data_IF_371386853446
#
_entry.id   IF_371386853446
#
_cell.length_a   1.000
_cell.length_b   1.000
_cell.length_c   1.000
_cell.angle_alpha   90.00
_cell.angle_beta   90.00
_cell.angle_gamma   90.00
#
_symmetry.space_group_name_H-M   'P 1'
#
loop_
_entity.id
_entity.type
_entity.pdbx_description
1 polymer ?
#
# COMPACT_ATOMS: atom_id res chain seq x y z
N UNK A 1 -14.67 46.27 -4.94
CA UNK A 1 -13.67 45.38 -3.38
C UNK A 1 -14.51 43.29 -4.11
N UNK A 2 -13.64 43.84 -5.08
CA UNK A 2 -13.29 42.07 -5.38
C UNK A 2 -13.23 40.92 -4.39
N UNK A 3 -14.18 40.27 -4.21
CA UNK A 3 -14.16 38.74 -3.46
C UNK A 3 -12.94 37.86 -4.51
N UNK A 4 -11.83 37.75 -3.85
CA UNK A 4 -10.74 36.85 -4.20
C UNK A 4 -11.50 35.74 -4.33
N UNK A 5 -12.22 35.20 -5.21
CA UNK A 5 -12.92 33.67 -5.20
C UNK A 5 -11.50 32.66 -5.01
N UNK A 6 -11.58 31.97 -3.85
CA UNK A 6 -10.14 31.26 -3.78
C UNK A 6 -10.10 29.99 -4.15
N UNK A 7 -9.37 29.72 -5.18
CA UNK A 7 -9.51 28.63 -6.19
C UNK A 7 -8.62 27.08 -5.13
N UNK A 8 -9.27 26.43 -5.25
CA UNK A 8 -8.98 24.88 -4.53
C UNK A 8 -8.07 24.42 -5.80
N UNK A 9 -6.83 23.83 -4.97
CA UNK A 9 -5.73 23.33 -5.73
C UNK A 9 -5.74 22.24 -5.48
N UNK A 10 -5.98 21.24 -6.66
CA UNK A 10 -6.39 19.81 -6.58
C UNK A 10 -4.94 18.91 -7.63
N UNK A 11 -3.86 18.67 -6.70
CA UNK A 11 -2.71 18.12 -7.18
C UNK A 11 -2.69 16.48 -7.97
N UNK A 12 -3.08 16.27 -9.38
CA UNK A 12 -3.30 14.68 -9.58
C UNK A 12 -1.79 14.35 -10.09
N UNK A 13 -2.14 12.59 -9.38
CA UNK A 13 -0.94 12.23 -9.50
C UNK A 13 -1.08 10.81 -9.96
N UNK A 14 -0.11 9.77 -10.09
CA UNK A 14 -0.30 8.25 -10.46
C UNK A 14 -0.73 7.56 -9.21
N UNK A 15 -1.64 6.68 -9.22
CA UNK A 15 -1.89 5.59 -8.12
C UNK A 15 -0.84 4.79 -7.98
N UNK A 16 0.28 5.39 -7.67
CA UNK A 16 1.44 4.57 -6.88
C UNK A 16 2.04 5.22 -5.72
N UNK A 17 2.49 4.65 -4.46
CA UNK A 17 3.43 5.78 -3.89
C UNK A 17 4.42 6.30 -3.94
N UNK A 18 4.83 6.41 -4.85
CA UNK A 18 5.76 7.35 -5.47
C UNK A 18 5.79 8.54 -6.02
N UNK A 19 4.12 8.42 -7.02
CA UNK A 19 3.44 9.55 -7.08
C UNK A 19 2.53 10.68 -6.49
N UNK A 20 2.47 9.65 -5.41
CA UNK A 20 1.83 10.34 -3.80
C UNK A 20 2.47 10.97 -3.32
N UNK A 21 4.16 10.94 -2.82
CA UNK A 21 4.86 11.49 -2.35
C UNK A 21 5.75 12.41 -2.94
N UNK A 22 5.61 12.38 -4.60
CA UNK A 22 5.72 13.66 -5.33
C UNK A 22 4.82 14.99 -5.10
N UNK A 23 3.61 14.50 -5.08
CA UNK A 23 2.47 15.28 -5.23
C UNK A 23 2.70 15.81 -4.04
N UNK A 24 2.67 15.57 -2.28
CA UNK A 24 3.03 15.61 -1.15
C UNK A 24 4.12 16.66 -1.06
N UNK A 25 5.15 16.14 -1.99
CA UNK A 25 6.24 17.29 -2.16
C UNK A 25 6.18 18.73 -2.94
N UNK A 26 5.45 17.96 -3.89
CA UNK A 26 5.21 19.79 -4.38
C UNK A 26 3.86 20.38 -3.76
N UNK A 27 2.64 19.91 -3.14
CA UNK A 27 1.85 20.58 -1.96
C UNK A 27 2.84 21.17 -1.23
N UNK A 28 3.68 21.12 -0.47
CA UNK A 28 4.10 21.73 0.44
C UNK A 28 4.78 22.64 -0.45
N UNK A 29 5.57 22.87 -1.46
CA UNK A 29 5.91 24.18 -2.20
C UNK A 29 4.78 25.25 -2.77
N UNK A 30 4.16 24.79 -3.12
CA UNK A 30 2.70 25.27 -3.19
C UNK A 30 2.11 25.95 -2.14
N UNK A 31 2.16 25.58 -1.19
CA UNK A 31 1.92 26.35 0.36
C UNK A 31 2.79 26.97 0.96
N UNK A 32 4.25 26.33 0.75
CA UNK A 32 5.35 27.78 1.13
C UNK A 32 5.16 28.90 0.01
N UNK A 33 4.97 28.98 -1.09
CA UNK A 33 5.06 30.13 -1.97
C UNK A 33 3.77 31.06 -1.41
N UNK A 34 2.37 30.74 -1.37
CA UNK A 34 1.11 31.30 -1.14
C UNK A 34 1.61 31.86 0.52
N UNK A 35 2.24 31.12 1.01
CA UNK A 35 2.64 32.05 2.68
C UNK A 35 3.35 32.95 2.58
N UNK A 36 4.49 33.09 1.40
CA UNK A 36 5.49 34.12 1.00
C UNK A 36 4.62 35.54 0.59
N UNK A 37 3.39 35.41 -0.25
CA UNK A 37 2.32 36.57 -0.59
C UNK A 37 1.25 36.80 -0.02
N UNK A 38 1.49 36.42 1.30
CA UNK A 38 0.70 37.28 1.95
C UNK A 38 -1.11 36.44 2.07
N UNK A 39 -1.05 35.72 1.52
CA UNK A 39 -2.51 35.00 1.39
C UNK A 39 -2.95 34.36 2.78
N UNK A 40 -3.12 34.80 3.16
CA UNK A 40 -3.30 34.10 5.37
C UNK A 40 -4.44 32.99 5.03
N UNK A 41 -5.07 32.60 4.32
CA UNK A 41 -6.71 31.90 4.00
C UNK A 41 -6.36 30.47 3.71
N UNK A 42 -5.03 29.75 3.71
CA UNK A 42 -5.20 28.73 2.87
C UNK A 42 -4.77 27.23 3.39
N UNK A 43 -4.92 26.93 4.59
CA UNK A 43 -4.68 25.84 5.18
C UNK A 43 -5.15 24.65 5.32
N UNK A 44 -6.50 24.61 4.26
CA UNK A 44 -6.97 23.27 3.93
C UNK A 44 -7.95 23.26 2.38
N UNK A 45 -7.02 24.54 1.41
CA UNK A 45 -7.30 24.75 0.13
C UNK A 45 -6.49 23.47 -1.25
N UNK A 46 -5.58 22.61 -0.51
CA UNK A 46 -4.42 21.37 -1.18
C UNK A 46 -5.38 20.16 -1.01
N UNK A 47 -5.40 19.66 -2.35
CA UNK A 47 -5.98 18.63 -1.83
C UNK A 47 -5.25 17.64 -3.29
N UNK A 48 -5.35 15.91 -2.72
CA UNK A 48 -4.15 15.32 -3.58
C UNK A 48 -5.38 14.50 -4.31
N UNK A 49 -5.07 14.46 -5.54
CA UNK A 49 -6.33 13.16 -6.51
C UNK A 49 -5.39 12.02 -7.12
N UNK A 50 -6.06 10.54 -6.63
CA UNK A 50 -5.32 9.66 -7.67
C UNK A 50 -6.09 9.34 -8.58
N UNK A 51 -5.12 8.98 -9.37
CA UNK A 51 -5.66 8.40 -10.92
C UNK A 51 -6.03 9.38 -11.94
N UNK A 52 -6.00 8.88 -13.42
CA UNK A 52 -6.81 9.48 -14.32
C UNK A 52 -7.93 9.63 -14.06
N UNK A 53 -8.83 10.52 -14.68
CA UNK A 53 -10.52 11.06 -14.37
C UNK A 53 -11.35 11.16 -12.86
N UNK A 54 -10.85 12.46 -12.55
CA UNK A 54 -11.56 12.96 -11.81
C UNK A 54 -12.53 14.00 -12.07
N UNK A 55 -13.64 14.08 -11.39
CA UNK A 55 -14.66 15.24 -11.43
C UNK A 55 -14.15 17.02 -11.93
N UNK A 56 -14.37 17.29 -12.68
CA UNK A 56 -13.98 18.46 -12.80
C UNK A 56 -14.91 19.39 -12.11
N UNK A 57 -13.70 20.17 -10.81
CA UNK A 57 -14.25 20.85 -10.20
C UNK A 57 -14.73 22.59 -10.83
N UNK A 58 -15.39 22.76 -10.89
CA UNK A 58 -15.93 24.05 -11.65
C UNK A 58 -15.15 25.49 -11.05
N UNK A 59 -14.45 25.06 -9.69
CA UNK A 59 -14.00 26.56 -9.27
C UNK A 59 -12.50 25.66 -8.21
N UNK A 60 -11.20 25.05 -9.22
CA UNK A 60 -10.43 24.16 -8.49
C UNK A 60 -9.58 24.43 -9.93
N UNK A 61 -8.16 24.86 -9.46
CA UNK A 61 -6.86 24.37 -10.32
C UNK A 61 -6.49 23.20 -10.25
N UNK A 62 -6.91 22.56 -11.00
CA UNK A 62 -6.31 20.89 -11.66
C UNK A 62 -4.86 21.20 -11.70
N UNK A 63 -3.61 20.24 -11.22
CA UNK A 63 -2.39 20.56 -11.63
C UNK A 63 -1.98 19.23 -11.87
N UNK A 64 -1.30 18.28 -13.30
CA UNK A 64 -0.50 17.04 -12.97
C UNK A 64 0.32 17.25 -12.42
N UNK A 65 0.69 16.22 -12.02
CA UNK A 65 2.29 15.86 -11.14
C UNK A 65 2.80 14.55 -12.01
N UNK A 66 3.42 15.21 -12.73
CA UNK A 66 4.45 13.91 -13.40
C UNK A 66 5.50 12.73 -12.04
N UNK A 67 5.53 11.60 -11.75
CA UNK A 67 6.50 11.19 -10.33
C UNK A 67 7.97 11.82 -10.93
N UNK A 68 8.49 11.99 -10.36
CA UNK A 68 10.09 12.30 -9.75
C UNK A 68 10.58 11.81 -8.42
N UNK A 69 11.51 10.23 -8.69
CA UNK A 69 12.39 10.28 -7.96
C UNK A 69 13.16 10.69 -7.00
N UNK A 70 13.94 12.15 -7.20
CA UNK A 70 13.97 12.97 -6.71
C UNK A 70 13.53 13.51 -5.51
N UNK A 71 11.93 14.22 -6.07
CA UNK A 71 11.27 14.38 -4.75
C UNK A 71 10.77 13.17 -4.06
N UNK A 72 10.65 12.17 -4.38
CA UNK A 72 9.80 11.21 -3.35
C UNK A 72 11.19 10.66 -2.65
N UNK A 73 12.25 10.77 -3.15
CA UNK A 73 13.56 10.33 -1.97
C UNK A 73 13.81 11.80 -1.00
N UNK A 74 13.59 12.85 -0.79
CA UNK A 74 13.29 14.17 -0.52
C UNK A 74 12.31 14.22 0.43
N UNK A 75 11.07 14.05 0.14
CA UNK A 75 10.21 13.76 1.17
C UNK A 75 10.31 12.66 1.86
N UNK A 76 10.49 11.43 1.42
CA UNK A 76 11.01 10.13 2.76
C UNK A 76 12.13 10.41 3.50
N UNK A 77 12.98 11.27 3.23
CA UNK A 77 14.01 11.45 4.49
C UNK A 77 13.78 13.19 5.36
N UNK A 78 13.02 13.73 4.57
CA UNK A 78 12.34 15.00 5.35
C UNK A 78 11.20 14.21 6.39
N UNK A 79 10.58 13.25 5.86
CA UNK A 79 9.77 13.09 7.33
C UNK A 79 10.93 12.02 7.89
N UNK A 80 11.49 11.23 7.96
CA UNK A 80 12.23 10.20 8.57
C UNK A 80 12.93 11.22 9.24
N UNK A 81 13.72 12.19 8.87
CA UNK A 81 14.48 12.95 9.91
C UNK A 81 14.04 13.89 10.54
N UNK A 82 13.06 14.62 10.14
CA UNK A 82 11.82 15.29 10.84
C UNK A 82 11.21 14.89 12.32
N UNK A 83 10.24 13.65 11.92
CA UNK A 83 9.62 13.55 12.19
C UNK A 83 9.65 11.77 12.74
N UNK A 84 10.68 11.35 12.17
CA UNK A 84 11.49 9.92 13.11
C UNK A 84 10.46 8.70 12.00
N UNK A 85 11.17 7.50 12.42
CA UNK A 85 11.11 6.59 11.56
C UNK A 85 9.45 5.50 11.91
N UNK A 86 9.06 5.67 13.17
CA UNK A 86 7.65 5.57 13.60
C UNK A 86 6.40 5.96 12.94
N UNK A 87 6.64 7.29 12.33
CA UNK A 87 5.46 8.37 11.72
C UNK A 87 5.89 7.92 10.36
N UNK A 88 6.87 8.01 9.94
CA UNK A 88 7.05 7.42 8.14
C UNK A 88 6.22 5.93 7.99
N UNK A 89 6.34 5.17 8.66
CA UNK A 89 6.20 3.68 8.99
C UNK A 89 4.93 3.76 8.55
N UNK A 90 3.92 4.66 9.69
CA UNK A 90 1.99 4.92 9.77
C UNK A 90 1.71 5.59 8.93
N UNK A 91 2.61 6.52 7.84
CA UNK A 91 2.46 7.02 6.66
C UNK A 91 2.04 6.09 5.85
N UNK A 92 3.69 5.67 5.69
CA UNK A 92 3.58 4.37 4.57
C UNK A 92 2.43 3.55 4.54
N UNK A 93 2.11 3.13 5.57
CA UNK A 93 0.90 2.04 5.76
C UNK A 93 -0.26 2.71 5.08
N UNK A 94 -0.46 3.96 5.64
CA UNK A 94 -1.52 4.51 5.32
C UNK A 94 -1.90 4.68 3.63
N UNK A 95 -1.03 4.95 3.22
CA UNK A 95 -0.73 5.12 1.70
C UNK A 95 -0.60 3.75 1.03
N UNK A 96 -0.83 2.86 1.70
CA UNK A 96 -1.15 1.62 0.67
C UNK A 96 -1.92 1.23 0.83
N UNK A 97 -3.05 1.68 1.59
CA UNK A 97 -4.80 1.70 2.03
C UNK A 97 -5.06 1.95 0.81
N UNK A 98 -6.26 1.14 0.22
CA UNK A 98 -7.32 1.31 -1.53
C UNK A 98 -8.09 2.38 -1.27
N UNK A 99 -8.20 3.22 -0.31
CA UNK A 99 -9.20 4.71 -0.19
C UNK A 99 -8.48 5.45 -0.93
N UNK A 100 -9.41 6.26 -1.70
CA UNK A 100 -8.71 6.91 -3.18
C UNK A 100 -8.65 8.47 -2.34
N UNK A 101 -9.00 8.69 -1.41
CA UNK A 101 -8.88 10.00 -0.31
C UNK A 101 -7.24 9.61 0.64
N UNK A 102 -6.78 8.58 0.40
CA UNK A 102 -5.52 8.68 1.58
C UNK A 102 -4.39 9.52 1.26
N UNK A 103 -4.13 10.23 -0.08
CA UNK A 103 -3.04 10.88 -0.08
C UNK A 103 -3.57 12.39 -0.06
N UNK A 104 -4.64 12.74 0.32
CA UNK A 104 -5.11 14.27 1.05
C UNK A 104 -5.17 13.82 2.35
N UNK A 105 -5.26 12.94 3.09
CA UNK A 105 -6.02 12.65 4.02
C UNK A 105 -4.24 12.58 5.02
N UNK A 106 -3.39 12.03 4.49
CA UNK A 106 -1.97 12.04 4.54
C UNK A 106 -1.27 13.26 4.10
N UNK A 107 -1.77 14.23 3.55
CA UNK A 107 -1.11 14.99 3.73
C UNK A 107 -1.20 16.29 4.25
N UNK A 108 -2.57 16.41 4.88
CA UNK A 108 -3.55 16.91 5.74
C UNK A 108 -2.63 16.59 7.62
N UNK A 109 -2.53 15.20 7.76
CA UNK A 109 -1.59 14.67 8.59
C UNK A 109 0.10 15.44 8.90
N UNK A 110 0.68 15.27 7.62
CA UNK A 110 1.43 15.59 7.91
C UNK A 110 1.92 16.83 8.29
N UNK A 111 1.02 17.87 7.42
CA UNK A 111 0.90 19.35 7.54
C UNK A 111 0.95 19.87 9.45
N UNK A 112 0.68 19.13 9.76
CA UNK A 112 -0.19 19.21 11.19
C UNK A 112 1.25 18.43 11.87
N UNK A 113 1.61 17.41 11.62
CA UNK A 113 3.40 16.69 12.11
C UNK A 113 4.22 17.69 12.03
N UNK A 114 4.40 18.37 10.83
CA UNK A 114 5.55 19.27 11.09
C UNK A 114 5.74 20.40 11.79
N UNK A 115 4.15 20.85 12.24
CA UNK A 115 4.52 21.95 13.12
C UNK A 115 4.00 21.58 14.81
N UNK A 116 3.71 20.41 15.12
CA UNK A 116 4.24 19.66 16.16
C UNK A 116 5.18 18.79 16.41
N UNK A 117 5.91 18.15 15.80
CA UNK A 117 6.52 17.38 15.51
C UNK A 117 6.40 16.11 15.80
N UNK A 118 7.11 14.56 16.61
CA UNK A 118 6.88 13.39 16.79
C UNK A 118 5.53 13.33 18.02
N UNK A 119 5.26 14.32 18.76
CA UNK A 119 3.92 14.38 19.42
C UNK A 119 2.72 14.07 19.24
N UNK A 120 2.93 14.46 17.44
CA UNK A 120 1.58 14.53 16.64
C UNK A 120 0.95 13.05 16.89
N UNK A 121 1.90 11.84 16.95
CA UNK A 121 0.94 10.91 17.44
C UNK A 121 0.24 10.60 18.69
N UNK A 122 0.49 11.57 19.92
CA UNK A 122 -0.78 11.33 21.14
C UNK A 122 -2.09 12.10 20.71
N UNK A 123 -1.91 13.30 19.65
CA UNK A 123 -3.21 14.00 19.20
C UNK A 123 -4.47 13.12 18.75
N UNK A 124 -4.82 12.30 19.11
CA UNK A 124 -5.84 11.32 18.71
C UNK A 124 -7.51 12.42 18.75
N UNK A 125 -7.46 12.76 19.04
CA UNK A 125 -8.72 14.03 18.71
C UNK A 125 -8.02 14.75 17.41
N UNK A 126 -7.10 14.96 17.01
CA UNK A 126 -7.19 15.48 15.84
C UNK A 126 -7.76 14.16 14.78
N UNK A 127 -8.83 15.04 13.59
CA UNK A 127 -9.36 14.20 12.74
C UNK A 127 -8.17 13.43 11.75
N UNK A 128 -7.19 14.14 11.02
CA UNK A 128 -5.98 13.49 10.24
C UNK A 128 -5.69 12.16 10.97
N UNK A 129 -5.14 12.99 12.26
CA UNK A 129 -4.09 11.85 13.06
C UNK A 129 -5.22 10.29 13.11
N UNK A 130 -6.49 10.52 13.46
CA UNK A 130 -7.29 9.60 13.44
C UNK A 130 -7.27 8.57 12.38
N UNK A 131 -7.74 9.36 11.21
CA UNK A 131 -8.13 8.78 9.70
C UNK A 131 -6.32 8.01 9.17
N UNK A 132 -5.00 8.92 9.38
CA UNK A 132 -4.05 8.17 9.30
C UNK A 132 -3.96 6.80 10.35
N UNK A 133 -3.96 7.06 11.28
CA UNK A 133 -4.09 5.52 11.98
C UNK A 133 -4.80 4.57 11.63
N UNK A 134 -6.05 5.36 11.77
CA UNK A 134 -7.36 4.25 10.54
C UNK A 134 -7.12 3.41 9.49
N UNK A 135 -5.85 3.84 8.82
CA UNK A 135 -5.54 3.49 7.75
C UNK A 135 -4.87 2.73 7.82
N UNK A 136 -3.67 2.89 8.30
CA UNK A 136 -2.69 1.94 8.97
C UNK A 136 -2.90 0.84 9.69
N UNK A 137 -3.86 1.04 10.75
CA UNK A 137 -4.44 -0.35 11.32
C UNK A 137 -5.34 -1.13 10.27
N UNK A 138 -5.56 -0.45 9.36
CA UNK A 138 -6.63 -1.51 8.46
C UNK A 138 -5.56 -1.61 7.45
N UNK A 139 -4.57 -1.66 7.09
CA UNK A 139 -3.34 -2.39 6.32
C UNK A 139 -2.30 -3.52 7.15
N UNK A 140 -2.44 -2.84 7.88
CA UNK A 140 -1.45 -4.27 8.95
C UNK A 140 -2.57 -5.24 9.26
N UNK A 141 -4.03 -5.22 9.58
CA UNK A 141 -4.72 -6.07 9.94
C UNK A 141 -4.55 -7.06 8.84
N UNK A 142 -5.19 -6.52 7.51
CA UNK A 142 -4.83 -7.16 6.22
C UNK A 142 -3.29 -7.72 5.86
N UNK A 143 -2.54 -7.19 6.23
CA UNK A 143 -0.78 -7.74 6.39
C UNK A 143 -1.04 -9.12 6.94
N UNK A 144 -1.29 -8.87 8.04
CA UNK A 144 -1.48 -9.99 8.69
C UNK A 144 -2.27 -11.10 8.88
N UNK A 145 -3.14 -11.13 7.98
CA UNK A 145 -3.95 -12.43 7.27
C UNK A 145 -2.98 -12.73 6.19
N UNK A 146 -2.77 -11.52 5.29
CA UNK A 146 -2.04 -12.46 4.74
C UNK A 146 -0.42 -13.15 4.39
N UNK A 147 -0.12 -12.70 5.78
CA UNK A 147 0.94 -13.54 6.26
C UNK A 147 0.80 -15.23 6.52
N UNK A 148 -0.58 -14.89 7.06
CA UNK A 148 -1.13 -16.71 7.26
C UNK A 148 -1.47 -17.17 6.50
N UNK A 149 -2.06 -16.62 5.59
CA UNK A 149 -2.61 -16.75 4.58
C UNK A 149 -2.41 -17.26 2.57
N UNK A 150 -0.91 -16.65 2.54
CA UNK A 150 -0.80 -16.98 1.49
C UNK A 150 -0.11 -18.64 1.08
N UNK A 151 -0.02 -18.94 0.12
CA UNK A 151 0.33 -20.17 0.12
C UNK A 151 1.48 -19.93 -1.91
N UNK A 152 2.71 -20.33 -1.25
CA UNK A 152 3.71 -21.04 -2.42
C UNK A 152 3.18 -21.85 -2.98
N UNK A 153 3.43 -22.06 -3.80
CA UNK A 153 3.25 -23.95 -4.84
C UNK A 153 4.89 -23.51 -5.45
N UNK A 154 5.66 -24.65 -5.85
CA UNK A 154 7.19 -25.35 -5.75
C UNK A 154 6.62 -25.46 -7.79
N UNK A 155 7.16 -24.66 -8.86
CA UNK A 155 7.15 -24.68 -9.78
C UNK A 155 8.63 -25.40 -10.04
N UNK A 156 9.18 -25.92 -9.18
CA UNK A 156 10.54 -26.19 -9.52
C UNK A 156 12.07 -25.36 -9.59
N UNK A 157 11.63 -24.21 -10.55
CA UNK A 157 12.40 -23.09 -10.54
C UNK A 157 12.53 -21.68 -9.07
N UNK A 158 11.17 -21.81 -8.79
CA UNK A 158 10.81 -20.81 -7.88
C UNK A 158 9.41 -20.67 -7.00
N UNK A 159 9.23 -20.38 -6.09
CA UNK A 159 8.24 -20.67 -5.20
C UNK A 159 7.45 -19.53 -5.52
N UNK A 160 6.24 -20.04 -6.30
CA UNK A 160 5.37 -18.82 -6.84
C UNK A 160 3.43 -18.73 -5.67
N UNK A 161 3.26 -17.40 -5.38
CA UNK A 161 2.55 -17.43 -4.21
C UNK A 161 1.45 -15.98 -5.55
N UNK A 162 0.05 -16.80 -5.30
CA UNK A 162 -0.74 -15.34 -5.37
C UNK A 162 -1.76 -14.93 -5.00
N UNK A 163 -1.89 -13.73 -4.81
CA UNK A 163 -3.09 -12.92 -3.90
C UNK A 163 -3.55 -11.92 -4.45
N UNK A 164 -4.91 -11.18 -3.76
CA UNK A 164 -5.79 -10.50 -4.49
C UNK A 164 -6.02 -9.33 -3.09
N UNK A 165 -5.07 -8.76 -2.80
CA UNK A 165 -5.26 -7.58 -1.51
C UNK A 165 -6.32 -6.58 -1.57
N UNK A 166 -6.69 -6.13 -1.01
CA UNK A 166 -7.45 -5.08 -1.36
C UNK A 166 -6.78 -3.75 -0.97
N UNK A 167 -5.73 -3.61 -0.30
CA UNK A 167 -4.79 -2.29 0.42
C UNK A 167 -3.23 -2.92 -1.34
N UNK A 168 -2.47 -2.15 -1.09
CA UNK A 168 -1.41 -2.49 -2.01
C UNK A 168 -0.41 -3.90 -0.58
N UNK A 169 -0.06 -4.45 -0.45
CA UNK A 169 0.15 -5.40 0.35
C UNK A 169 1.93 -5.81 -0.28
N UNK A 170 1.90 -5.85 -1.18
CA UNK A 170 3.56 -6.74 -1.75
C UNK A 170 4.28 -5.73 -1.05
N UNK A 171 4.39 -4.44 -0.78
CA UNK A 171 5.93 -3.70 -0.19
C UNK A 171 5.63 -3.59 1.36
N UNK A 172 4.56 -4.22 1.94
CA UNK A 172 4.43 -4.31 3.27
C UNK A 172 4.79 -5.83 3.80
N UNK A 173 4.35 -6.76 2.96
CA UNK A 173 4.42 -8.09 3.38
C UNK A 173 5.87 -9.06 2.77
N UNK A 174 6.44 -8.09 1.76
CA UNK A 174 7.73 -9.12 0.79
C UNK A 174 8.83 -9.25 1.94
N UNK A 175 9.45 -8.26 3.25
CA UNK A 175 9.91 -8.36 3.65
C UNK A 175 9.90 -9.77 4.71
N UNK A 176 8.81 -9.98 5.40
CA UNK A 176 8.73 -10.62 5.60
C UNK A 176 8.57 -12.31 5.10
N UNK A 177 8.89 -12.24 3.97
CA UNK A 177 8.58 -13.57 3.07
C UNK A 177 10.53 -13.22 2.54
N UNK A 178 11.12 -12.33 2.64
CA UNK A 178 12.35 -12.40 2.20
C UNK A 178 13.04 -13.18 3.40
N UNK A 179 13.04 -12.39 4.69
CA UNK A 179 13.57 -12.99 5.94
C UNK A 179 13.05 -14.26 6.31
N UNK A 180 11.84 -15.30 5.79
CA UNK A 180 11.39 -17.03 5.94
C UNK A 180 11.93 -17.15 4.87
N UNK A 181 12.31 -17.26 3.87
CA UNK A 181 12.52 -17.34 2.60
C UNK A 181 13.94 -16.68 2.07
N UNK A 182 15.33 -16.92 2.94
CA UNK A 182 16.50 -16.07 2.01
C UNK A 182 17.07 -16.99 1.03
N UNK A 183 17.27 -17.97 1.28
CA UNK A 183 17.23 -19.27 -0.05
C UNK A 183 16.83 -19.95 -1.01
N UNK A 184 15.33 -18.88 -1.02
CA UNK A 184 14.95 -19.92 -2.31
C UNK A 184 14.88 -18.02 -2.89
N UNK A 185 14.14 -18.39 -4.34
CA UNK A 185 13.43 -17.86 -5.41
C UNK A 185 11.92 -18.00 -5.16
N UNK A 186 11.80 -16.99 -4.92
CA UNK A 186 9.97 -16.84 -5.03
C UNK A 186 9.75 -15.23 -5.80
N UNK A 187 8.33 -15.62 -6.33
CA UNK A 187 7.52 -14.60 -6.72
C UNK A 187 6.26 -14.47 -5.93
N UNK A 188 5.80 -12.86 -5.71
CA UNK A 188 4.45 -13.14 -5.19
C UNK A 188 3.86 -12.21 -6.27
N UNK A 189 2.85 -12.48 -6.59
CA UNK A 189 1.85 -11.89 -7.73
C UNK A 189 0.55 -11.32 -7.10
N UNK A 190 0.36 -9.84 -7.32
CA UNK A 190 -0.98 -9.20 -7.14
C UNK A 190 -1.82 -9.42 -8.39
N UNK A 191 -2.92 -10.25 -8.08
CA UNK A 191 -3.73 -10.29 -9.48
C UNK A 191 -4.73 -9.39 -9.30
N UNK A 192 -5.01 -8.50 -8.53
CA UNK A 192 -5.67 -6.86 -8.20
C UNK A 192 -4.90 -6.35 -9.10
N UNK A 193 -3.83 -5.93 -8.73
CA UNK A 193 -3.08 -4.77 -9.10
C UNK A 193 -2.01 -5.28 -10.80
N UNK A 194 -1.88 -6.40 -11.42
CA UNK A 194 -1.03 -7.14 -12.08
C UNK A 194 0.28 -6.67 -12.00
N UNK A 195 0.60 -7.06 -11.21
CA UNK A 195 2.59 -6.62 -10.88
C UNK A 195 2.58 -8.04 -9.72
N UNK A 196 3.77 -8.47 -9.80
CA UNK A 196 4.65 -9.36 -8.93
C UNK A 196 6.03 -8.23 -8.21
N UNK A 197 6.67 -9.07 -7.40
CA UNK A 197 7.82 -9.04 -6.38
C UNK A 197 8.89 -9.99 -6.95
N UNK A 198 9.83 -10.15 -7.36
CA UNK A 198 10.65 -11.53 -7.22
C UNK A 198 11.82 -11.10 -6.53
N UNK A 199 12.06 -12.25 -5.68
CA UNK A 199 12.85 -12.31 -4.79
C UNK A 199 13.88 -13.41 -5.40
N UNK A 200 14.59 -13.59 -5.87
CA UNK A 200 15.85 -14.01 -6.19
C UNK A 200 16.80 -14.37 -5.25
N UNK A 201 17.28 -15.89 -5.19
CA UNK A 201 18.17 -16.30 -4.11
C UNK A 201 19.26 -15.81 -3.30
N UNK A 202 19.49 -14.96 -2.49
CA UNK A 202 20.04 -14.34 -1.88
C UNK A 202 20.70 -12.71 -2.70
N UNK A 203 19.81 -12.25 -2.92
CA UNK A 203 19.53 -10.65 -3.89
C UNK A 203 18.40 -10.01 -3.11
N UNK A 204 18.43 -8.76 -3.36
CA UNK A 204 17.42 -7.79 -3.81
C UNK A 204 16.55 -8.29 -4.45
N UNK A 205 15.15 -7.96 -4.34
CA UNK A 205 13.85 -7.63 -4.68
C UNK A 205 13.81 -6.72 -5.47
N UNK A 206 12.89 -7.23 -7.09
CA UNK A 206 12.80 -6.41 -7.81
C UNK A 206 10.91 -6.03 -8.23
N UNK A 207 10.36 -5.29 -8.83
CA UNK A 207 9.46 -5.47 -9.40
C UNK A 207 8.94 -5.68 -11.06
N UNK A 208 7.99 -6.40 -11.00
CA UNK A 208 7.87 -6.97 -12.51
C UNK A 208 6.52 -6.58 -12.97
N UNK A 209 6.08 -6.40 -14.31
CA UNK A 209 4.57 -6.17 -14.22
C UNK A 209 3.81 -6.85 -14.89
N UNK A 210 3.06 -7.19 -14.87
CA UNK A 210 1.93 -8.31 -15.70
C UNK A 210 2.40 -8.90 -17.30
N UNK A 211 3.09 -8.28 -17.98
CA UNK A 211 3.79 -8.70 -19.20
C UNK A 211 5.04 -9.70 -18.87
N UNK A 212 5.62 -8.91 -18.44
CA UNK A 212 6.90 -9.72 -17.56
C UNK A 212 6.77 -10.79 -16.55
N UNK A 213 5.43 -10.96 -16.22
CA UNK A 213 5.34 -12.24 -15.02
C UNK A 213 4.65 -13.22 -15.88
N UNK A 214 4.19 -12.88 -16.68
CA UNK A 214 3.54 -13.62 -18.65
C UNK A 214 4.87 -14.51 -18.35
N UNK A 215 5.77 -13.67 -18.86
CA UNK A 215 6.99 -14.50 -19.99
C UNK A 215 7.38 -14.80 -18.97
N UNK A 216 7.96 -14.94 -17.55
CA UNK A 216 8.27 -15.70 -16.62
C UNK A 216 7.71 -16.94 -16.64
N UNK A 217 6.34 -16.68 -16.02
CA UNK A 217 5.38 -18.24 -16.21
C UNK A 217 5.31 -19.08 -17.22
N UNK A 218 5.73 -19.01 -18.73
CA UNK A 218 5.34 -19.33 -20.00
C UNK A 218 6.88 -20.07 -19.97
N UNK A 219 8.15 -19.15 -19.72
CA UNK A 219 9.59 -20.04 -19.46
C UNK A 219 9.51 -21.31 -18.72
N UNK A 220 8.53 -21.49 -17.95
CA UNK A 220 8.62 -22.65 -16.88
C UNK A 220 7.95 -23.78 -17.12
N UNK A 221 8.36 -25.06 -17.27
CA UNK A 221 7.35 -25.96 -17.44
C UNK A 221 6.38 -26.55 -16.28
N UNK A 222 4.83 -26.28 -16.40
CA UNK A 222 4.54 -26.91 -15.38
C UNK A 222 4.61 -27.73 -14.67
N UNK A 223 4.79 -27.72 -13.70
CA UNK A 223 5.10 -29.03 -12.63
C UNK A 223 4.06 -28.94 -11.83
N UNK A 224 3.72 -30.42 -11.45
CA UNK A 224 2.50 -30.45 -10.27
C UNK A 224 3.57 -30.53 -8.55
N UNK A 225 2.76 -29.75 -8.06
CA UNK A 225 3.32 -29.84 -7.14
C UNK A 225 3.00 -31.12 -6.03
N UNK A 226 3.64 -31.48 -5.69
CA UNK A 226 3.63 -32.49 -5.16
C UNK A 226 3.01 -32.72 -3.73
N UNK A 227 3.66 -31.10 -2.97
CA UNK A 227 3.51 -30.85 -1.39
C UNK A 227 1.93 -30.02 -1.57
N UNK A 228 1.05 -29.59 -2.50
CA UNK A 228 -0.38 -29.32 -2.54
C UNK A 228 -0.99 -30.25 -2.60
N UNK A 229 -0.50 -31.82 -2.66
CA UNK A 229 -1.33 -33.01 -2.15
C UNK A 229 -1.51 -33.54 -1.67
N UNK A 230 -0.22 -33.21 -0.39
CA UNK A 230 -0.30 -33.52 0.52
C UNK A 230 -0.31 -32.47 2.03
N UNK A 231 -1.16 -31.97 1.65
CA UNK A 231 -1.32 -30.55 2.28
C UNK A 231 -2.68 -30.70 2.16
N UNK A 232 -3.55 -31.50 1.23
CA UNK A 232 -4.72 -31.14 1.24
C UNK A 232 -5.17 -32.39 2.11
N UNK A 233 -4.55 -33.84 1.20
CA UNK A 233 -4.54 -34.63 2.36
C UNK A 233 -4.76 -34.17 4.28
N UNK A 234 -3.47 -33.89 4.20
CA UNK A 234 -3.10 -33.55 6.19
C UNK A 234 -3.96 -32.41 6.52
N UNK A 235 -4.64 -31.43 5.96
CA UNK A 235 -6.00 -30.98 6.44
C UNK A 235 -6.77 -31.31 6.46
N UNK A 236 -7.47 -32.17 5.57
CA UNK A 236 -8.88 -33.28 5.65
C UNK A 236 -8.26 -34.01 7.13
N UNK A 237 -7.64 -34.82 7.32
CA UNK A 237 -7.26 -35.92 8.34
C UNK A 237 -7.10 -35.06 9.55
N UNK A 238 -6.66 -33.95 9.54
CA UNK A 238 -6.72 -33.09 11.18
C UNK A 238 -7.76 -32.31 11.55
N UNK A 239 -9.10 -32.23 10.82
CA UNK A 239 -10.00 -31.74 11.30
C UNK A 239 -10.48 -32.35 11.84
N UNK A 240 -10.86 -31.79 13.06
CA UNK A 240 -11.96 -32.70 14.45
C UNK A 240 -13.01 -31.72 14.14
N UNK A 241 -14.12 -32.84 13.55
CA UNK A 241 -15.31 -32.84 13.23
C UNK A 241 -16.55 -32.08 14.72
N UNK A 242 -15.89 -32.38 15.84
CA UNK A 242 -16.24 -31.58 17.11
C UNK A 242 -16.46 -30.80 17.46
N UNK A 243 -15.53 -29.74 16.40
CA UNK A 243 -15.21 -28.62 17.08
C UNK A 243 -15.35 -27.78 15.26
N UNK A 244 -15.82 -28.74 14.70
CA UNK A 244 -16.28 -27.97 13.27
C UNK A 244 -17.53 -26.70 13.66
N UNK A 245 -16.71 -25.51 13.37
CA UNK A 245 -17.73 -24.41 13.48
C UNK A 245 -17.54 -23.30 12.42
N UNK A 246 -18.50 -23.15 10.74
CA UNK A 246 -18.46 -22.55 9.95
C UNK A 246 -18.28 -21.06 10.28
N UNK A 247 -18.73 -20.61 11.00
CA UNK A 247 -18.94 -19.03 11.28
C UNK A 247 -17.93 -18.85 11.90
N UNK A 248 -17.19 -19.32 12.92
CA UNK A 248 -15.87 -18.92 13.72
C UNK A 248 -14.91 -19.54 12.36
N UNK A 249 -14.73 -19.84 11.32
CA UNK A 249 -13.69 -20.35 10.31
C UNK A 249 -13.95 -19.10 9.33
N UNK A 250 -15.35 -18.82 8.82
CA UNK A 250 -15.02 -17.48 8.36
C UNK A 250 -14.41 -16.23 8.73
N UNK A 251 -15.04 -16.14 10.11
CA UNK A 251 -14.52 -14.95 10.73
C UNK A 251 -12.86 -15.21 10.91
N UNK A 252 -12.46 -16.29 11.42
CA UNK A 252 -10.80 -16.45 11.21
C UNK A 252 -9.97 -15.86 10.02
N UNK A 253 -11.01 -16.98 8.84
CA UNK A 253 -9.81 -17.19 7.66
C UNK A 253 -11.65 -16.68 6.32
N UNK A 254 -11.53 -15.48 6.58
CA UNK A 254 -12.52 -15.09 5.38
C UNK A 254 -12.59 -15.42 4.00
N UNK A 255 -13.59 -15.96 3.47
CA UNK A 255 -13.60 -16.45 1.80
C UNK A 255 -13.38 -15.75 1.00
N UNK A 256 -12.36 -14.34 0.92
CA UNK A 256 -11.87 -13.36 0.30
C UNK A 256 -10.45 -14.27 -0.12
N UNK A 257 -9.61 -14.79 0.99
CA UNK A 257 -8.42 -15.29 0.81
C UNK A 257 -8.49 -16.60 0.58
N UNK A 258 -9.46 -17.22 0.85
CA UNK A 258 -9.73 -19.08 0.29
C UNK A 258 -9.38 -19.38 -1.17
N UNK A 259 -9.35 -17.88 -1.81
CA UNK A 259 -9.35 -18.28 -3.43
C UNK A 259 -7.98 -18.66 -3.72
N UNK A 260 -7.26 -18.36 -3.11
CA UNK A 260 -5.41 -18.94 -3.55
C UNK A 260 -5.22 -19.56 -2.63
N UNK A 261 -6.44 -20.21 -1.12
CA UNK A 261 -5.63 -21.41 -0.62
C UNK A 261 -5.83 -22.86 -1.28
N UNK A 262 -5.04 -23.72 -1.50
CA UNK A 262 -4.83 -24.54 -1.70
C UNK A 262 -6.04 -25.70 -1.57
N UNK A 263 -6.13 -25.64 -0.11
CA UNK A 263 -7.21 -26.06 1.13
C UNK A 263 -8.32 -26.38 0.87
N UNK A 264 -9.20 -25.39 0.02
CA UNK A 264 -10.26 -24.47 0.05
C UNK A 264 -10.38 -24.94 -1.48
N UNK A 265 -9.83 -25.33 -2.27
CA UNK A 265 -10.02 -25.17 -3.66
C UNK A 265 -10.02 -26.49 -4.45
#
# INVERSE_FOLDING_TARGET
QGEVCMDNIILRCDNNINGIFTAIYDAFVYKNQMQKENHEVYRDNISIEIGIGGNYSLFSKMIDIETDEIKVQKTILTIQKKLGFKIYETVFDALCHYSDNRATIVLGFLVRAFKVGQRIMEHMTDKYVMEVFELSRKVNKEADKIRGFIRFSDNGNYLLAHFEPKCDMIPVVMWHFVDRYPGENFVIYDDRRRHAVVHPRLKECFYINEREFKQLERSVPVKTDSFEQLWKVYFEHTDIRERFNPQCQRNLCPKWYRKNMVEFT
#
